data_IF_467342823247
#
_entry.id   IF_467342823247
#
_cell.length_a   1.000
_cell.length_b   1.000
_cell.length_c   1.000
_cell.angle_alpha   90.00
_cell.angle_beta   90.00
_cell.angle_gamma   90.00
#
_symmetry.space_group_name_H-M   'P 1'
#
loop_
_entity.id
_entity.type
_entity.pdbx_description
1 polymer ?
#
# COMPACT_ATOMS: atom_id res chain seq x y z
N UNK A 1 -11.58 -10.48 -10.45
CA UNK A 1 -10.90 -10.67 -9.22
C UNK A 1 -10.66 -9.51 -8.12
N UNK A 2 -9.53 -8.75 -9.14
CA UNK A 2 -9.07 -7.78 -8.12
C UNK A 2 -9.69 -6.69 -7.30
N UNK A 3 -11.49 -5.91 -7.57
CA UNK A 3 -12.35 -5.46 -7.31
C UNK A 3 -12.36 -5.70 -5.54
N UNK A 4 -12.62 -6.77 -5.39
CA UNK A 4 -13.13 -7.72 -4.08
C UNK A 4 -12.21 -7.08 -3.04
N UNK A 5 -10.64 -7.06 -3.51
CA UNK A 5 -9.55 -6.40 -2.53
C UNK A 5 -9.66 -5.22 -2.31
N UNK A 6 -9.91 -4.30 -3.12
CA UNK A 6 -10.13 -3.24 -2.91
C UNK A 6 -11.40 -2.59 -2.43
N UNK A 7 -12.61 -3.00 -2.47
CA UNK A 7 -14.06 -2.89 -1.78
C UNK A 7 -13.49 -3.78 -0.35
N UNK A 8 -12.80 -4.23 -0.20
CA UNK A 8 -12.50 -4.52 1.52
C UNK A 8 -11.56 -3.35 2.23
N UNK A 9 -10.60 -3.03 1.20
CA UNK A 9 -9.53 -1.79 2.26
C UNK A 9 -10.27 -0.86 2.26
N UNK A 10 -10.97 -0.24 1.12
CA UNK A 10 -12.03 0.91 1.67
C UNK A 10 -13.06 0.57 3.02
N UNK A 11 -13.73 -0.16 2.44
CA UNK A 11 -15.04 -0.65 3.42
C UNK A 11 -14.56 -0.30 5.07
N UNK A 12 -13.54 -1.08 5.14
CA UNK A 12 -13.10 -1.36 6.53
C UNK A 12 -12.32 -1.43 7.34
N UNK A 13 -12.48 -1.04 8.56
CA UNK A 13 -11.31 -0.08 9.39
C UNK A 13 -10.36 -1.16 9.74
N UNK A 14 -8.85 -0.44 9.30
CA UNK A 14 -7.64 -0.97 9.26
C UNK A 14 -6.82 -0.10 9.61
N UNK A 15 -5.58 -1.28 10.35
CA UNK A 15 -4.60 0.01 10.38
C UNK A 15 -3.91 0.32 9.66
N UNK A 16 -3.19 1.65 9.66
CA UNK A 16 -2.37 2.47 8.55
C UNK A 16 -1.58 1.41 8.03
N UNK A 17 -1.02 0.91 6.52
CA UNK A 17 0.04 0.78 5.67
C UNK A 17 -0.40 -0.89 5.91
N UNK A 18 -1.78 -1.47 6.27
CA UNK A 18 -2.40 -2.65 6.35
C UNK A 18 -2.52 -3.02 4.61
N UNK A 19 -1.90 -3.90 4.06
CA UNK A 19 -1.61 -4.84 2.66
C UNK A 19 -2.61 -6.11 2.53
N UNK A 20 -4.06 -5.37 2.11
CA UNK A 20 -4.68 -6.76 1.57
C UNK A 20 -4.25 -7.48 0.73
N UNK A 21 -4.45 -8.53 0.35
CA UNK A 21 -4.17 -9.88 -0.70
C UNK A 21 -5.53 -11.10 -1.03
N UNK A 22 -5.19 -11.40 -2.01
CA UNK A 22 -6.01 -12.83 -1.63
C UNK A 22 -4.61 -13.80 -1.62
N UNK A 23 -5.02 -15.15 -0.70
CA UNK A 23 -4.02 -15.85 -0.28
C UNK A 23 -3.98 -17.17 -1.14
N UNK A 24 -4.72 -17.58 -2.57
CA UNK A 24 -4.48 -18.36 -3.17
C UNK A 24 -3.51 -18.08 -3.85
N UNK A 25 -3.22 -19.49 -5.27
CA UNK A 25 -1.98 -19.66 -6.03
C UNK A 25 -1.92 -17.72 -6.40
N UNK A 26 -0.70 -17.75 -6.77
CA UNK A 26 -0.30 -16.16 -6.94
C UNK A 26 -1.23 -14.94 -7.26
N UNK A 27 -1.69 -15.15 -5.81
CA UNK A 27 -2.24 -14.15 -5.21
C UNK A 27 -3.92 -13.90 -6.42
N UNK A 28 -4.45 -14.56 -7.27
CA UNK A 28 -5.50 -14.75 -7.90
C UNK A 28 -6.38 -15.19 -7.13
N UNK A 29 -6.27 -16.37 -5.97
CA UNK A 29 -7.62 -17.19 -5.94
C UNK A 29 -8.18 -16.57 -4.18
N UNK A 30 -9.10 -17.15 -3.98
CA UNK A 30 -9.64 -17.13 -2.51
C UNK A 30 -9.78 -15.53 -1.81
N UNK A 31 -10.60 -16.03 -0.46
CA UNK A 31 -10.96 -14.40 0.12
C UNK A 31 -9.73 -13.69 0.56
N UNK A 32 -9.74 -12.22 0.18
CA UNK A 32 -9.03 -11.04 0.89
C UNK A 32 -8.49 -11.27 2.11
N UNK A 33 -7.44 -11.27 2.46
CA UNK A 33 -6.77 -11.30 4.03
C UNK A 33 -5.93 -9.88 3.79
N UNK A 34 -5.39 -9.43 5.11
CA UNK A 34 -4.35 -8.73 5.52
C UNK A 34 -3.43 -9.62 5.42
N UNK A 35 -2.13 -9.33 4.51
CA UNK A 35 -0.70 -10.05 4.75
C UNK A 35 0.66 -9.20 4.95
N UNK A 36 1.65 -10.05 4.90
CA UNK A 36 2.38 -9.78 5.18
C UNK A 36 3.37 -9.43 3.73
N UNK A 37 3.44 -7.82 3.68
CA UNK A 37 4.77 -7.66 2.54
C UNK A 37 5.80 -7.95 2.49
N UNK A 38 6.71 -7.90 1.63
CA UNK A 38 8.11 -8.59 1.57
C UNK A 38 9.11 -7.07 2.27
N UNK A 39 10.26 -7.90 2.58
CA UNK A 39 11.13 -7.02 3.48
C UNK A 39 11.69 -5.94 2.70
N UNK A 40 11.36 -5.75 1.07
CA UNK A 40 12.22 -4.86 0.86
C UNK A 40 10.96 -3.38 0.44
N UNK A 41 9.76 -4.40 0.79
CA UNK A 41 8.63 -3.20 0.55
C UNK A 41 7.98 -2.79 1.75
N UNK A 42 8.95 -2.43 3.29
CA UNK A 42 9.13 -1.91 4.43
C UNK A 42 10.47 -1.32 4.86
N UNK A 43 11.11 -1.41 3.90
CA UNK A 43 12.26 -0.62 4.06
C UNK A 43 12.02 0.79 4.17
N UNK A 44 12.10 1.50 4.96
CA UNK A 44 11.87 2.99 5.97
C UNK A 44 12.63 3.97 4.79
N UNK A 45 14.03 3.87 5.24
CA UNK A 45 15.29 4.46 3.95
C UNK A 45 14.88 4.80 2.65
N UNK A 46 14.92 3.32 2.01
CA UNK A 46 13.90 3.26 0.69
C UNK A 46 12.65 3.63 0.62
N UNK A 47 11.86 3.78 1.11
CA UNK A 47 10.93 4.43 0.78
C UNK A 47 10.63 5.83 1.15
N UNK A 48 11.61 6.66 2.14
CA UNK A 48 11.76 8.30 1.81
C UNK A 48 12.88 8.48 0.78
N UNK A 49 13.92 7.92 0.44
CA UNK A 49 14.55 8.31 -1.22
C UNK A 49 13.62 8.16 -2.12
N UNK A 50 12.89 7.16 -2.73
CA UNK A 50 11.34 7.37 -3.29
C UNK A 50 10.58 8.01 -3.11
N UNK A 51 10.41 8.17 -2.27
CA UNK A 51 9.21 10.22 -2.49
C UNK A 51 9.80 11.01 -3.04
N UNK A 52 11.41 11.63 -1.93
CA UNK A 52 11.91 12.61 -2.58
C UNK A 52 12.35 12.28 -3.81
N UNK A 53 12.79 11.48 -4.71
CA UNK A 53 13.09 11.33 -5.70
C UNK A 53 11.70 11.74 -6.59
N UNK A 54 10.75 10.82 -6.14
CA UNK A 54 9.10 10.79 -6.98
C UNK A 54 8.74 12.54 -6.70
N UNK A 55 9.07 13.25 -5.78
CA UNK A 55 8.65 14.60 -5.68
C UNK A 55 9.68 15.67 -6.68
N UNK A 56 10.69 15.13 -6.49
CA UNK A 56 11.34 15.83 -7.65
C UNK A 56 11.02 15.81 -9.29
N UNK A 57 11.00 14.65 -9.43
CA UNK A 57 10.42 13.94 -11.23
C UNK A 57 8.95 15.01 -11.15
N UNK A 58 7.83 15.10 -10.33
CA UNK A 58 6.87 15.30 -10.90
C UNK A 58 6.73 17.05 -10.84
N UNK A 59 7.60 17.57 -9.81
CA UNK A 59 7.43 18.97 -9.47
C UNK A 59 6.36 18.83 -8.12
N UNK A 60 5.84 17.79 -7.18
CA UNK A 60 4.90 17.70 -6.92
C UNK A 60 4.96 17.73 -5.17
N UNK A 61 5.25 18.38 -4.11
CA UNK A 61 5.81 18.63 -2.64
C UNK A 61 4.31 17.45 -2.09
N UNK A 62 4.50 17.06 -0.97
CA UNK A 62 3.79 16.61 -0.08
C UNK A 62 2.97 17.63 1.14
N UNK A 63 1.33 17.62 0.50
CA UNK A 63 0.50 19.07 1.57
C UNK A 63 0.68 18.94 2.94
N UNK A 64 1.35 19.10 3.82
CA UNK A 64 1.06 19.13 4.74
C UNK A 64 0.24 19.59 4.95
N UNK A 65 -0.92 19.76 5.27
CA UNK A 65 -2.79 19.77 5.36
C UNK A 65 -2.98 20.15 7.09
N UNK A 66 -1.76 20.38 7.72
CA UNK A 66 -2.15 20.55 8.92
C UNK A 66 -2.40 22.60 9.33
N UNK A 67 -3.44 23.37 9.85
CA UNK A 67 -2.88 24.23 10.20
C UNK A 67 -2.33 24.22 11.77
#
# INVERSE_FOLDING_TARGET
MLARSTIQAITTTLPNGTYIAPRGLMHQWGKPKPTTLRHKARDADSARRLWDISAELTGCEWQDSHP
#
